data_IF_347200503324
#
_entry.id   IF_347200503324
#
_cell.length_a   1.000
_cell.length_b   1.000
_cell.length_c   1.000
_cell.angle_alpha   90.00
_cell.angle_beta   90.00
_cell.angle_gamma   90.00
#
_symmetry.space_group_name_H-M   'P 1'
#
loop_
_entity.id
_entity.type
_entity.pdbx_description
1 polymer ?
#
# COMPACT_ATOMS: atom_id res chain seq x y z
N UNK A 1 -7.57 -39.78 -51.77
CA UNK A 1 -8.80 -39.75 -50.37
C UNK A 1 -8.15 -39.49 -49.06
N UNK A 2 -6.71 -39.43 -48.82
CA UNK A 2 -6.23 -39.67 -48.09
C UNK A 2 -5.30 -38.37 -47.69
N UNK A 3 -5.63 -36.86 -48.63
CA UNK A 3 -4.58 -36.01 -48.09
C UNK A 3 -5.94 -34.95 -47.55
N UNK A 4 -6.79 -35.09 -47.65
CA UNK A 4 -7.55 -34.14 -46.91
C UNK A 4 -8.74 -34.54 -45.25
N UNK A 5 -8.05 -35.63 -45.20
CA UNK A 5 -7.95 -35.47 -43.28
C UNK A 5 -6.84 -35.58 -42.63
N UNK A 6 -5.64 -35.25 -42.80
CA UNK A 6 -4.37 -34.64 -42.62
C UNK A 6 -4.67 -32.83 -42.08
N UNK A 7 -5.43 -32.36 -42.89
CA UNK A 7 -5.44 -30.72 -42.99
C UNK A 7 -6.48 -30.34 -42.15
N UNK A 8 -7.64 -31.17 -41.77
CA UNK A 8 -8.50 -30.79 -40.98
C UNK A 8 -8.33 -31.02 -39.00
N UNK A 9 -7.31 -31.88 -39.20
CA UNK A 9 -6.94 -32.34 -37.66
C UNK A 9 -5.80 -31.02 -37.35
N UNK A 10 -5.02 -30.68 -37.92
CA UNK A 10 -4.06 -29.40 -37.92
C UNK A 10 -4.45 -27.73 -37.64
N UNK A 11 -5.53 -28.06 -38.10
CA UNK A 11 -6.50 -26.50 -37.99
C UNK A 11 -7.25 -26.80 -36.46
N UNK A 12 -7.35 -27.97 -35.73
CA UNK A 12 -8.60 -27.97 -34.60
C UNK A 12 -7.36 -27.94 -33.21
N UNK A 13 -5.60 -27.73 -33.60
CA UNK A 13 -5.05 -28.15 -33.11
C UNK A 13 -4.57 -25.80 -32.11
N UNK A 14 -4.76 -25.23 -33.55
CA UNK A 14 -4.35 -24.09 -33.50
C UNK A 14 -5.40 -23.32 -32.57
N UNK A 15 -6.45 -23.66 -32.24
CA UNK A 15 -7.61 -22.70 -31.52
C UNK A 15 -7.74 -23.09 -30.30
N UNK A 16 -6.85 -23.64 -29.60
CA UNK A 16 -6.80 -24.50 -27.94
C UNK A 16 -5.80 -23.49 -27.15
N UNK A 17 -5.11 -22.66 -27.56
CA UNK A 17 -3.83 -21.50 -27.09
C UNK A 17 -4.71 -20.05 -26.80
N UNK A 18 -5.65 -19.35 -27.21
CA UNK A 18 -6.21 -18.40 -26.61
C UNK A 18 -6.91 -18.24 -25.69
N UNK A 19 -6.73 -18.99 -24.33
CA UNK A 19 -6.77 -18.95 -22.84
C UNK A 19 -6.68 -17.49 -22.89
N UNK A 20 -7.77 -16.14 -23.00
CA UNK A 20 -7.37 -15.18 -22.55
C UNK A 20 -6.99 -15.07 -20.61
N UNK A 21 -5.96 -14.80 -20.13
CA UNK A 21 -5.71 -14.26 -18.78
C UNK A 21 -7.54 -13.26 -18.87
N UNK A 22 -8.02 -13.94 -18.58
CA UNK A 22 -8.71 -12.93 -18.03
C UNK A 22 -8.14 -12.30 -16.52
N UNK A 23 -8.30 -11.22 -16.46
CA UNK A 23 -7.17 -9.91 -15.51
C UNK A 23 -8.50 -10.81 -14.01
N UNK A 24 -8.39 -11.04 -12.98
CA UNK A 24 -9.09 -11.14 -12.14
C UNK A 24 -9.43 -9.79 -11.29
N UNK A 25 -11.25 -9.49 -11.85
CA UNK A 25 -11.57 -7.88 -11.04
C UNK A 25 -12.14 -8.49 -9.62
N UNK A 26 -11.93 -8.40 -8.83
CA UNK A 26 -12.70 -8.32 -6.92
C UNK A 26 -12.96 -6.95 -7.10
N UNK A 27 -14.12 -6.89 -6.59
CA UNK A 27 -14.78 -5.78 -5.62
C UNK A 27 -16.05 -6.35 -4.68
N UNK A 28 -15.35 -5.71 -2.97
CA UNK A 28 -15.55 -6.25 -2.23
C UNK A 28 -15.51 -4.72 -1.38
N UNK A 29 -17.17 -4.61 -0.70
CA UNK A 29 -17.42 -4.23 -0.06
C UNK A 29 -17.75 -4.71 1.54
N UNK A 30 -17.22 -4.37 2.48
CA UNK A 30 -18.04 -5.00 4.19
C UNK A 30 -18.32 -3.85 4.57
N UNK A 31 -19.17 -3.79 5.62
CA UNK A 31 -19.55 -3.15 6.87
C UNK A 31 -19.99 -3.86 8.06
N UNK A 32 -19.49 -2.97 9.09
CA UNK A 32 -19.58 -3.65 10.35
C UNK A 32 -18.27 -4.64 10.56
N UNK A 33 -17.38 -5.01 9.62
CA UNK A 33 -17.13 -6.16 9.07
C UNK A 33 -15.36 -6.12 9.55
N UNK A 34 -14.45 -6.95 9.95
CA UNK A 34 -13.52 -7.07 10.24
C UNK A 34 -12.98 -8.54 10.66
N UNK A 35 -11.75 -9.08 9.99
CA UNK A 35 -10.81 -8.71 8.52
C UNK A 35 -12.02 -8.87 7.47
N UNK A 36 -11.40 -8.18 6.51
CA UNK A 36 -11.55 -7.87 5.23
C UNK A 36 -10.63 -8.37 4.55
N UNK A 37 -10.97 -9.63 3.51
CA UNK A 37 -9.56 -9.90 2.92
C UNK A 37 -9.59 -9.96 1.48
N UNK A 38 -8.82 -9.80 0.52
CA UNK A 38 -8.80 -10.34 -0.77
C UNK A 38 -6.96 -10.29 -1.32
N UNK A 39 -7.28 -11.33 -2.85
CA UNK A 39 -6.14 -11.87 -2.95
C UNK A 39 -5.84 -11.03 -4.23
N UNK A 40 -4.09 -10.83 -3.84
CA UNK A 40 -3.77 -9.53 -4.49
C UNK A 40 -1.68 -10.41 -4.83
N UNK A 41 -1.68 -9.45 -6.38
CA UNK A 41 -0.73 -10.28 -6.68
C UNK A 41 0.63 -9.66 -5.98
N UNK A 42 1.64 -10.36 -6.15
CA UNK A 42 3.38 -9.63 -5.38
C UNK A 42 3.68 -8.94 -6.69
N UNK A 43 3.62 -7.58 -6.03
CA UNK A 43 4.91 -6.61 -6.49
C UNK A 43 3.78 -5.85 -7.37
N UNK A 44 2.33 -5.64 -7.32
CA UNK A 44 1.34 -5.09 -7.68
C UNK A 44 1.37 -3.41 -6.76
N UNK A 45 0.67 -2.86 -7.18
CA UNK A 45 0.86 -1.34 -6.46
C UNK A 45 -0.89 -1.26 -5.26
N UNK A 46 -0.27 -0.55 -4.51
CA UNK A 46 -1.59 -0.89 -3.48
C UNK A 46 -2.17 0.70 -3.23
N UNK A 47 -3.15 1.41 -3.82
CA UNK A 47 -3.33 2.49 -3.33
C UNK A 47 -4.67 2.60 -2.24
N UNK A 48 -4.21 2.89 -1.08
CA UNK A 48 -4.77 3.60 -0.06
C UNK A 48 -5.38 5.21 0.34
N UNK A 49 -6.70 5.22 1.08
CA UNK A 49 -7.57 5.79 1.08
C UNK A 49 -8.31 6.18 2.13
N UNK A 50 -7.18 7.01 3.52
CA UNK A 50 -8.12 6.06 4.68
C UNK A 50 -8.24 7.17 5.85
N UNK A 51 -8.62 7.17 6.71
CA UNK A 51 -9.44 7.56 7.53
C UNK A 51 -8.32 8.12 8.55
N UNK A 52 -8.53 9.45 9.55
CA UNK A 52 -7.58 9.57 10.53
C UNK A 52 -7.72 8.69 11.71
N UNK A 53 -6.82 8.23 12.37
CA UNK A 53 -6.54 7.31 13.36
C UNK A 53 -4.90 7.12 13.47
N UNK A 54 -4.51 5.93 14.17
CA UNK A 54 -3.60 4.93 14.06
C UNK A 54 -3.09 4.09 12.66
N UNK A 55 -2.26 3.84 12.51
CA UNK A 55 -2.88 3.17 11.44
C UNK A 55 -1.20 2.46 11.51
N UNK A 56 -1.58 0.57 10.98
CA UNK A 56 -0.31 -0.04 10.87
C UNK A 56 -0.56 -0.40 9.54
N UNK A 57 0.67 -0.65 8.80
CA UNK A 57 1.06 -1.21 7.37
C UNK A 57 2.13 -2.27 7.11
N UNK A 58 1.88 -3.13 7.08
CA UNK A 58 2.92 -4.43 7.76
C UNK A 58 2.31 -5.22 6.29
N UNK A 59 3.99 -5.39 5.60
CA UNK A 59 4.67 -6.58 5.11
C UNK A 59 3.76 -7.86 4.89
N UNK A 60 3.69 -9.08 4.22
CA UNK A 60 3.16 -10.29 4.02
C UNK A 60 4.19 -10.56 3.05
N UNK A 61 4.34 -12.58 3.78
CA UNK A 61 4.49 -13.58 2.60
C UNK A 61 3.84 -13.92 1.80
N UNK A 62 2.44 -13.66 2.16
CA UNK A 62 1.62 -14.03 1.11
C UNK A 62 1.19 -13.28 0.22
N UNK A 63 0.11 -13.74 -0.88
CA UNK A 63 -0.42 -12.71 -1.49
C UNK A 63 -1.54 -12.65 -1.32
N UNK A 64 -1.85 -12.05 -0.11
CA UNK A 64 -3.75 -11.38 0.35
C UNK A 64 -3.20 -10.08 0.64
N UNK A 65 -4.24 -9.18 0.64
CA UNK A 65 -4.56 -8.38 1.35
C UNK A 65 -5.43 -8.11 2.30
N UNK A 66 -4.92 -8.04 3.76
CA UNK A 66 -6.32 -7.92 5.02
C UNK A 66 -6.04 -6.53 5.21
N UNK A 67 -7.52 -6.18 5.76
CA UNK A 67 -7.78 -5.18 6.27
C UNK A 67 -8.50 -5.17 7.48
N UNK A 68 -8.20 -5.02 8.96
CA UNK A 68 -8.35 -5.18 10.24
C UNK A 68 -8.74 -4.05 10.82
N UNK A 69 -9.33 -3.45 11.79
CA UNK A 69 -9.56 -2.86 12.26
C UNK A 69 -10.28 -3.10 13.81
N UNK A 70 -10.19 -2.39 14.98
CA UNK A 70 -10.58 -2.02 16.03
C UNK A 70 -11.01 -0.48 16.90
N UNK A 71 -12.46 -0.74 16.43
CA UNK A 71 -13.60 0.46 17.11
C UNK A 71 -14.47 0.01 18.32
N UNK A 72 -14.68 1.13 18.99
CA UNK A 72 -15.92 0.20 19.99
C UNK A 72 -17.19 0.09 19.40
N UNK A 73 -17.78 -1.09 19.98
CA UNK A 73 -19.10 -1.84 19.52
C UNK A 73 -20.15 -1.16 18.65
N UNK A 74 -20.43 -0.15 19.29
CA UNK A 74 -21.41 0.89 19.10
C UNK A 74 -21.30 1.76 17.51
N UNK A 75 -19.96 2.03 17.39
CA UNK A 75 -19.45 2.64 16.10
C UNK A 75 -18.48 1.75 15.14
N UNK A 76 -19.00 0.25 15.41
CA UNK A 76 -18.11 -0.67 14.25
C UNK A 76 -19.05 -1.16 13.24
N UNK A 77 -20.25 -0.60 13.61
CA UNK A 77 -21.59 -0.77 12.67
C UNK A 77 -21.22 0.17 11.26
N UNK A 78 -20.49 1.58 11.54
CA UNK A 78 -20.43 2.48 10.65
C UNK A 78 -19.39 2.04 9.98
N UNK A 79 -18.27 1.67 10.12
CA UNK A 79 -16.96 1.59 9.58
C UNK A 79 -17.33 0.65 7.73
N UNK A 80 -16.69 1.49 7.37
CA UNK A 80 -16.66 0.66 5.46
C UNK A 80 -15.36 0.79 5.10
N UNK A 81 -15.44 -0.82 5.05
CA UNK A 81 -13.82 -1.16 3.99
C UNK A 81 -13.91 -1.21 3.13
N UNK A 82 -13.37 -1.36 1.73
CA UNK A 82 -13.70 -1.74 0.82
C UNK A 82 -12.03 -1.87 -0.10
N UNK A 83 -12.21 -3.05 -1.07
CA UNK A 83 -10.80 -3.55 -0.62
C UNK A 83 -11.55 -3.74 -2.96
N UNK A 84 -10.58 -3.36 -3.65
CA UNK A 84 -11.05 -3.26 -5.16
C UNK A 84 -9.71 -3.96 -6.01
N UNK A 85 -9.99 -4.72 -6.90
CA UNK A 85 -8.72 -5.44 -7.12
C UNK A 85 -9.04 -5.71 -8.83
N UNK A 86 -7.88 -4.90 -9.56
CA UNK A 86 -7.96 -5.17 -10.82
C UNK A 86 -6.40 -5.52 -11.18
N UNK A 87 -6.04 -6.69 -11.59
CA UNK A 87 -5.28 -7.43 -11.81
C UNK A 87 -3.69 -6.59 -10.61
N UNK A 88 -2.70 -6.23 -11.38
CA UNK A 88 -1.93 -5.65 -10.42
C UNK A 88 -2.05 -4.25 -9.35
N UNK A 89 -3.08 -3.94 -9.58
CA UNK A 89 -3.67 -2.21 -8.88
C UNK A 89 -4.51 -3.12 -8.34
N UNK A 90 -4.38 -2.42 -6.88
CA UNK A 90 -5.72 -2.73 -5.42
C UNK A 90 -5.86 -0.90 -5.23
N UNK A 91 -7.20 -0.76 -5.09
CA UNK A 91 -7.58 0.26 -4.26
C UNK A 91 -7.85 -0.16 -2.82
N UNK A 92 -7.84 0.42 -1.35
CA UNK A 92 -8.32 0.42 -0.14
C UNK A 92 -8.66 1.48 0.39
N UNK A 93 -10.45 1.92 0.27
CA UNK A 93 -11.01 2.58 1.05
C UNK A 93 -11.23 2.21 2.67
N UNK A 94 -11.43 3.06 3.67
CA UNK A 94 -11.86 2.79 4.63
C UNK A 94 -12.71 4.48 5.34
N UNK A 95 -13.88 4.43 5.46
CA UNK A 95 -14.98 5.20 5.56
C UNK A 95 -15.67 5.09 7.35
N UNK A 96 -16.10 6.00 7.91
CA UNK A 96 -16.69 5.85 8.82
C UNK A 96 -16.23 5.68 9.89
N UNK A 97 -14.98 5.74 10.36
CA UNK A 97 -13.94 6.12 10.87
C UNK A 97 -14.43 6.54 12.35
N UNK A 98 -14.61 5.67 13.90
CA UNK A 98 -14.65 6.70 15.06
C UNK A 98 -14.19 7.94 15.20
N UNK A 99 -13.56 8.93 16.02
CA UNK A 99 -13.02 9.83 16.37
C UNK A 99 -11.67 9.41 17.32
N UNK A 100 -12.29 8.29 18.15
CA UNK A 100 -11.69 7.79 19.06
C UNK A 100 -11.37 6.38 19.33
N UNK A 101 -10.04 5.73 20.00
CA UNK A 101 -9.76 4.59 19.98
C UNK A 101 -9.96 3.66 18.67
N UNK A 102 -9.60 4.41 17.50
CA UNK A 102 -9.64 3.69 16.36
C UNK A 102 -8.45 3.22 15.74
N UNK A 103 -7.91 1.83 15.83
CA UNK A 103 -6.72 1.24 14.90
C UNK A 103 -7.29 0.60 14.00
N UNK A 104 -5.84 0.75 12.70
CA UNK A 104 -6.52 0.07 11.75
C UNK A 104 -5.08 -0.58 11.36
N UNK A 105 -5.30 -1.92 10.73
CA UNK A 105 -4.18 -2.85 10.32
C UNK A 105 -4.76 -2.86 9.12
N UNK A 106 -3.20 -2.51 8.21
CA UNK A 106 -3.66 -3.20 6.97
C UNK A 106 -2.22 -3.94 6.73
N UNK A 107 -2.30 -5.03 6.15
CA UNK A 107 -1.29 -6.30 6.00
C UNK A 107 -1.72 -6.32 4.24
N UNK A 108 -0.45 -6.88 3.35
CA UNK A 108 0.00 -5.96 2.10
C UNK A 108 0.98 -7.25 1.81
N UNK A 109 0.71 -7.40 0.63
CA UNK A 109 2.29 -8.64 0.08
C UNK A 109 3.11 -7.26 0.23
N UNK A 110 4.65 -7.85 0.77
CA UNK A 110 5.75 -7.40 1.37
C UNK A 110 6.80 -6.96 0.10
N UNK A 111 6.24 -6.96 -1.40
CA UNK A 111 6.87 -6.77 -2.34
C UNK A 111 5.73 -5.43 -3.17
N UNK A 112 4.82 -5.16 -2.39
CA UNK A 112 3.82 -4.12 -3.00
C UNK A 112 4.54 -2.86 -2.96
N UNK A 113 3.97 -2.17 -4.08
CA UNK A 113 3.99 -0.81 -4.05
C UNK A 113 3.25 0.46 -3.35
N UNK A 114 3.34 1.53 -2.31
CA UNK A 114 2.42 1.50 -2.14
C UNK A 114 2.14 2.95 -2.41
N UNK A 115 0.74 3.37 -2.23
CA UNK A 115 0.62 4.84 -2.33
C UNK A 115 -0.31 5.39 -1.56
N UNK A 116 -0.31 5.82 -0.40
CA UNK A 116 -1.37 5.91 0.95
C UNK A 116 -1.17 7.97 1.06
N UNK A 117 -2.51 8.12 1.31
CA UNK A 117 -2.97 9.57 1.81
C UNK A 117 -3.72 9.51 3.05
N UNK A 118 -3.64 10.13 4.25
CA UNK A 118 -4.04 10.69 5.43
C UNK A 118 -4.20 11.68 5.92
N UNK A 119 -5.31 12.08 6.34
CA UNK A 119 -5.70 13.63 6.75
C UNK A 119 -4.74 13.79 7.50
N UNK A 120 -5.35 13.32 8.89
CA UNK A 120 -4.27 13.34 10.06
C UNK A 120 -4.78 11.82 10.83
N UNK A 121 -3.50 12.08 11.51
CA UNK A 121 -2.85 10.84 12.66
C UNK A 121 -1.80 9.97 12.74
N UNK A 122 -1.38 8.71 12.77
CA UNK A 122 -0.38 8.18 12.76
C UNK A 122 -0.86 6.73 12.12
N UNK A 123 0.27 6.70 11.25
CA UNK A 123 0.88 5.66 10.31
C UNK A 123 2.49 5.14 10.17
N UNK A 124 2.32 3.97 10.94
CA UNK A 124 3.40 2.79 10.80
C UNK A 124 3.48 1.93 9.61
N UNK A 125 4.62 1.81 8.76
CA UNK A 125 4.77 1.29 7.35
C UNK A 125 6.05 0.86 7.99
N UNK A 126 5.79 -0.89 8.13
CA UNK A 126 6.75 -1.77 8.27
C UNK A 126 6.93 -3.35 7.01
N UNK A 127 8.14 -3.62 6.74
CA UNK A 127 8.14 -4.74 6.62
C UNK A 127 8.06 -4.75 4.75
N UNK A 128 8.34 -3.31 4.83
CA UNK A 128 7.86 -3.72 2.77
C UNK A 128 9.04 -3.01 1.71
N UNK A 129 9.08 -3.87 0.87
CA UNK A 129 10.11 -3.74 -0.07
C UNK A 129 9.47 -3.36 -1.34
N UNK A 130 9.10 -2.31 -1.83
CA UNK A 130 8.95 -1.37 -2.45
C UNK A 130 8.77 -0.07 -2.67
N UNK A 131 8.37 0.34 -3.70
CA UNK A 131 8.19 2.04 -3.88
C UNK A 131 7.34 2.47 -2.97
N UNK A 132 7.58 3.28 -2.32
CA UNK A 132 6.51 4.00 -1.07
C UNK A 132 6.57 5.58 -1.74
N UNK A 133 5.26 5.89 -1.60
CA UNK A 133 4.42 7.05 -1.49
C UNK A 133 3.42 7.74 -0.71
N UNK A 134 4.15 8.27 0.20
CA UNK A 134 2.75 8.59 1.14
C UNK A 134 2.90 10.10 1.70
N UNK A 135 1.86 10.10 1.73
CA UNK A 135 1.40 11.66 2.37
C UNK A 135 0.38 11.97 3.42
N UNK A 136 0.55 12.66 4.69
CA UNK A 136 0.01 12.79 5.90
C UNK A 136 0.18 14.52 6.00
N UNK A 137 -0.97 15.05 6.02
CA UNK A 137 -1.37 16.01 6.05
C UNK A 137 -0.49 16.82 7.86
N UNK A 138 -1.33 16.02 8.31
CA UNK A 138 -1.14 16.35 9.91
C UNK A 138 -1.28 15.26 10.85
N UNK A 139 0.14 15.10 11.17
CA UNK A 139 0.65 13.52 12.08
C UNK A 139 1.94 13.16 12.49
N UNK A 140 2.16 12.45 12.65
CA UNK A 140 3.02 11.08 12.47
C UNK A 140 3.23 10.01 11.50
N UNK A 141 4.64 10.28 10.80
CA UNK A 141 5.05 8.93 9.84
C UNK A 141 5.72 8.21 10.21
N UNK A 142 6.40 7.18 10.50
CA UNK A 142 7.02 6.42 11.06
C UNK A 142 7.18 5.69 9.34
N UNK A 143 8.52 4.96 8.86
CA UNK A 143 8.18 4.47 7.79
C UNK A 143 9.78 3.31 7.62
N UNK A 144 10.02 2.15 7.36
CA UNK A 144 10.76 1.37 7.47
C UNK A 144 11.26 1.32 5.78
N UNK A 145 12.15 2.09 5.54
CA UNK A 145 12.86 2.12 3.74
C UNK A 145 13.60 1.18 3.55
N UNK A 146 14.38 0.16 4.90
CA UNK A 146 15.65 -0.71 4.25
C UNK A 146 16.85 -0.06 4.49
N UNK A 147 17.58 -0.93 3.90
CA UNK A 147 18.99 -0.36 3.55
C UNK A 147 19.56 0.85 3.10
N UNK A 148 19.73 1.27 2.80
CA UNK A 148 20.05 2.86 1.91
C UNK A 148 20.53 2.30 0.68
N UNK A 149 21.54 1.46 0.87
CA UNK A 149 21.71 1.13 -1.22
C UNK A 149 20.28 0.33 -1.50
N UNK A 150 19.38 -0.39 -1.12
CA UNK A 150 18.43 -0.65 -1.60
C UNK A 150 17.45 0.49 -2.22
N UNK A 151 17.70 1.72 -1.88
CA UNK A 151 17.16 2.80 -2.63
C UNK A 151 17.47 3.65 -3.42
N UNK A 152 17.14 4.03 -4.45
CA UNK A 152 17.53 4.67 -5.79
C UNK A 152 17.11 6.37 -5.84
N UNK A 153 16.21 6.36 -5.17
CA UNK A 153 15.60 7.86 -4.71
C UNK A 153 14.74 7.84 -3.28
N UNK A 154 15.36 8.40 -2.52
CA UNK A 154 14.47 8.74 -1.17
C UNK A 154 14.68 10.61 -1.18
N UNK A 155 13.08 11.12 -1.24
CA UNK A 155 12.81 12.50 -0.97
C UNK A 155 11.44 12.25 -0.07
N UNK A 156 12.17 13.20 1.34
CA UNK A 156 11.10 13.10 2.55
C UNK A 156 11.46 14.92 2.34
N UNK A 157 9.91 15.13 2.85
CA UNK A 157 9.99 16.51 3.56
C UNK A 157 8.55 16.74 4.76
N UNK A 158 8.54 18.07 5.48
CA UNK A 158 8.30 18.24 6.45
C UNK A 158 7.67 20.07 6.13
N UNK A 159 6.57 20.13 6.53
CA UNK A 159 6.60 21.35 6.21
C UNK A 159 6.86 22.50 7.92
N UNK A 160 5.66 21.34 8.63
CA UNK A 160 6.20 22.24 10.17
C UNK A 160 6.56 20.43 11.01
N UNK A 161 7.85 20.82 11.47
CA UNK A 161 8.06 19.64 12.71
C UNK A 161 9.19 19.39 12.28
N UNK A 162 9.26 18.01 12.57
CA UNK A 162 10.32 17.18 13.04
C UNK A 162 10.77 16.21 11.85
N UNK A 163 11.77 16.33 10.67
CA UNK A 163 12.18 15.14 10.12
C UNK A 163 13.20 14.24 10.29
N UNK A 164 13.11 13.32 10.71
CA UNK A 164 14.29 12.22 11.03
C UNK A 164 14.44 11.49 10.08
N UNK A 165 16.02 11.13 9.39
CA UNK A 165 16.29 10.13 8.36
C UNK A 165 17.61 9.20 9.08
N UNK A 166 17.66 8.09 10.08
CA UNK A 166 18.63 8.01 11.07
C UNK A 166 19.41 6.71 9.92
N UNK A 167 19.03 5.98 9.41
CA UNK A 167 19.91 5.46 8.18
C UNK A 167 20.67 6.60 7.04
N UNK A 168 20.56 7.69 7.21
CA UNK A 168 21.41 8.69 6.95
C UNK A 168 21.88 9.73 7.55
N UNK A 169 21.65 9.77 8.86
CA UNK A 169 22.35 10.76 10.04
C UNK A 169 21.75 11.99 9.74
N UNK A 170 20.49 12.31 9.74
CA UNK A 170 19.75 13.31 9.14
C UNK A 170 18.34 13.33 10.40
N UNK A 171 18.88 14.77 11.06
CA UNK A 171 17.92 15.10 11.98
C UNK A 171 17.53 16.62 12.03
N UNK A 172 16.47 16.81 11.46
CA UNK A 172 16.23 19.05 11.39
C UNK A 172 14.93 18.93 12.00
N UNK A 173 14.48 19.88 12.59
CA UNK A 173 13.59 20.27 13.18
C UNK A 173 13.35 21.91 12.48
N UNK A 174 11.53 22.10 12.76
CA UNK A 174 11.46 23.25 12.09
C UNK A 174 10.37 23.64 10.55
N UNK A 175 10.83 24.48 10.41
CA UNK A 175 9.85 25.15 8.99
C UNK A 175 10.27 24.76 8.04
N UNK A 176 9.82 24.35 6.73
CA UNK A 176 10.06 23.80 5.70
C UNK A 176 11.50 22.67 5.32
N UNK A 177 11.56 21.77 6.27
CA UNK A 177 12.26 20.60 6.25
C UNK A 177 12.31 19.87 5.17
N UNK A 178 13.45 19.37 4.54
CA UNK A 178 13.45 18.44 2.95
C UNK A 178 14.88 17.74 3.27
N UNK A 179 15.06 16.61 2.81
CA UNK A 179 16.31 15.72 2.42
C UNK A 179 16.23 14.88 0.90
N UNK A 180 16.67 15.05 0.05
CA UNK A 180 16.66 13.68 -0.79
C UNK A 180 18.29 13.61 -0.79
N UNK A 181 18.16 12.14 -1.26
CA UNK A 181 19.29 11.13 -1.40
C UNK A 181 19.24 10.58 -2.79
N UNK A 182 19.94 10.15 -3.66
CA UNK A 182 19.99 8.95 -4.55
C UNK A 182 21.25 8.56 -4.53
N UNK A 183 20.69 7.06 -4.40
CA UNK A 183 21.52 6.00 -4.30
C UNK A 183 21.25 5.30 -5.17
N UNK A 184 21.96 4.22 -5.84
CA UNK A 184 22.24 2.93 -6.83
C UNK A 184 20.93 1.94 -6.73
N UNK A 185 20.05 1.89 -5.58
CA UNK A 185 19.22 1.00 -5.23
C UNK A 185 17.90 1.20 -6.43
N UNK A 186 17.34 0.22 -6.17
CA UNK A 186 15.35 0.26 -7.19
C UNK A 186 14.68 1.22 -6.65
N UNK A 187 14.36 1.09 -5.47
CA UNK A 187 13.25 1.38 -4.99
C UNK A 187 13.05 2.99 -4.43
N UNK A 188 12.15 3.54 -4.66
CA UNK A 188 11.78 4.95 -4.51
C UNK A 188 11.03 5.04 -3.51
N UNK A 189 11.20 6.15 -2.87
CA UNK A 189 10.70 6.40 -1.44
C UNK A 189 10.17 8.41 -1.44
N UNK A 190 8.85 8.39 -1.18
CA UNK A 190 8.72 9.61 -1.07
C UNK A 190 7.89 9.85 -0.23
N UNK A 191 7.89 10.83 0.77
CA UNK A 191 7.24 11.00 1.97
C UNK A 191 7.35 12.36 2.28
N UNK A 192 5.88 12.83 2.80
CA UNK A 192 5.32 14.33 3.51
C UNK A 192 4.74 14.03 4.36
N UNK A 193 4.97 15.02 5.41
CA UNK A 193 4.39 15.26 6.49
C UNK A 193 3.95 16.83 6.43
N UNK A 194 2.49 17.39 6.36
CA UNK A 194 2.59 19.01 6.14
C UNK A 194 2.95 19.30 7.93
N UNK A 195 1.95 19.08 8.70
CA UNK A 195 2.52 19.50 10.13
C UNK A 195 3.11 18.09 11.07
N UNK A 196 3.97 18.31 11.84
CA UNK A 196 4.23 16.98 12.73
C UNK A 196 5.46 16.40 12.90
N UNK A 197 5.42 14.88 12.69
CA UNK A 197 6.89 13.71 12.37
C UNK A 197 7.10 13.24 11.24
N UNK A 198 8.07 12.98 10.79
CA UNK A 198 8.56 12.25 9.83
C UNK A 198 9.85 11.25 9.95
N UNK A 199 9.82 10.04 10.26
CA UNK A 199 10.75 9.13 10.54
C UNK A 199 11.47 7.90 9.77
N UNK A 200 12.05 8.47 8.47
CA UNK A 200 12.92 7.20 8.07
C UNK A 200 14.13 6.35 8.89
N UNK A 201 13.24 4.98 9.24
CA UNK A 201 14.01 3.71 9.64
C UNK A 201 14.62 2.91 8.66
#
# INVERSE_FOLDING_TARGET
MRSALVMLIAFCTLVLCLQTVQAQSSDREEVGKSPVEARFVSGGQVRMSLCPGAIEVTGRDDSQLRVSYTARADEEKEVRVRIQVSGDQAEIRVRGCPHNNFELRIEVPKTSNLYARMFAGEMNIDGIRGDKDVEIHAGHLTMEIGRPEENGHVDASVLTGDLEASAFDVSKGGLFRSFDHRGPGKFRVHAHVGAGQLELR
#
